data_IF_001948779799
#
_entry.id   IF_001948779799
#
_cell.length_a   1.000
_cell.length_b   1.000
_cell.length_c   1.000
_cell.angle_alpha   90.00
_cell.angle_beta   90.00
_cell.angle_gamma   90.00
#
_symmetry.space_group_name_H-M   'P 1'
#
loop_
_entity.id
_entity.type
_entity.pdbx_description
1 polymer ?
#
# COMPACT_ATOMS: atom_id res chain seq x y z
N UNK A 1 9.33 8.45 -11.14
CA UNK A 1 9.04 7.35 -12.34
C UNK A 1 8.99 6.21 -11.90
N UNK A 2 7.25 5.48 -12.52
CA UNK A 2 7.16 3.66 -12.58
C UNK A 2 7.89 2.99 -13.28
N UNK A 3 8.08 2.26 -12.78
CA UNK A 3 8.99 0.78 -13.35
C UNK A 3 8.53 -0.29 -13.21
N UNK A 4 9.29 -1.58 -13.83
CA UNK A 4 9.21 -2.79 -12.72
C UNK A 4 10.19 -3.05 -11.44
N UNK A 5 9.99 -4.14 -10.55
CA UNK A 5 10.65 -3.90 -9.26
C UNK A 5 11.54 -5.04 -9.92
N UNK A 6 12.82 -4.57 -9.35
CA UNK A 6 14.16 -5.74 -9.89
C UNK A 6 14.81 -6.64 -8.66
N UNK A 7 15.16 -7.66 -8.48
CA UNK A 7 15.76 -7.91 -6.84
C UNK A 7 16.60 -6.92 -6.57
N UNK A 8 17.75 -6.02 -6.95
CA UNK A 8 18.30 -4.53 -6.50
C UNK A 8 17.58 -4.30 -5.61
N UNK A 9 16.34 -3.94 -6.34
CA UNK A 9 15.02 -2.93 -5.67
C UNK A 9 14.99 -3.52 -3.73
N UNK A 10 14.90 -5.11 -3.72
CA UNK A 10 14.54 -5.58 -2.97
C UNK A 10 15.56 -5.25 -1.31
N UNK A 11 16.83 -5.31 -1.87
CA UNK A 11 17.85 -5.04 -0.66
C UNK A 11 17.62 -3.19 -0.84
N UNK A 12 17.59 -2.28 -1.95
CA UNK A 12 17.03 -0.93 -1.70
C UNK A 12 15.93 -0.61 -0.57
N UNK A 13 15.56 -1.34 -0.73
CA UNK A 13 13.63 -1.17 -0.15
C UNK A 13 14.02 -2.09 1.73
N UNK A 14 15.01 -2.55 1.74
CA UNK A 14 14.89 -3.36 3.29
C UNK A 14 15.97 -2.65 3.69
N UNK A 15 16.68 -1.25 3.00
CA UNK A 15 17.49 -0.38 3.55
C UNK A 15 16.58 0.73 4.16
N UNK A 16 15.39 1.22 4.06
CA UNK A 16 14.66 2.32 4.09
C UNK A 16 14.65 2.19 5.38
N UNK A 17 14.78 3.58 5.88
CA UNK A 17 14.47 3.94 7.49
C UNK A 17 13.08 3.53 7.84
N UNK A 18 12.85 3.31 9.32
CA UNK A 18 11.72 2.50 9.65
C UNK A 18 10.80 3.81 10.01
N UNK A 19 9.42 3.39 10.25
CA UNK A 19 8.42 4.60 10.63
C UNK A 19 8.53 4.55 12.23
N UNK A 20 8.57 6.22 12.68
CA UNK A 20 8.61 6.21 13.75
C UNK A 20 7.43 5.41 14.82
N UNK A 21 6.13 5.72 13.95
CA UNK A 21 4.81 5.70 14.85
C UNK A 21 4.61 4.30 14.64
N UNK A 22 4.51 3.43 15.58
CA UNK A 22 4.25 1.96 15.89
C UNK A 22 2.93 1.74 14.45
N UNK A 23 1.75 2.90 14.89
CA UNK A 23 0.74 2.80 13.92
C UNK A 23 1.22 2.59 12.72
N UNK A 24 2.38 2.55 12.12
CA UNK A 24 2.66 2.50 10.38
C UNK A 24 4.08 1.27 10.73
N UNK A 25 4.52 0.28 11.57
CA UNK A 25 5.05 -0.41 11.66
C UNK A 25 5.11 -1.30 11.01
N UNK A 26 3.56 -1.61 10.56
CA UNK A 26 3.26 -2.62 9.45
C UNK A 26 3.91 -2.41 7.60
N UNK A 27 4.45 -0.76 7.45
CA UNK A 27 5.11 -0.72 6.13
C UNK A 27 6.75 -1.11 6.24
N UNK A 28 6.77 -1.00 7.39
CA UNK A 28 8.62 -1.34 7.93
C UNK A 28 8.84 -2.22 7.23
N UNK A 29 10.03 -2.70 6.57
CA UNK A 29 10.87 -3.49 5.56
C UNK A 29 11.15 -4.57 6.61
N UNK A 30 10.61 -6.08 6.30
CA UNK A 30 11.23 -6.81 7.33
C UNK A 30 12.53 -7.38 7.12
N UNK A 31 13.07 -8.14 8.58
CA UNK A 31 14.28 -8.76 8.08
C UNK A 31 14.25 -9.39 7.22
N UNK A 32 15.46 -9.45 6.66
CA UNK A 32 15.38 -10.68 5.21
C UNK A 32 16.95 -11.01 5.08
N UNK A 33 17.22 -12.55 5.14
CA UNK A 33 18.56 -13.01 4.90
C UNK A 33 18.70 -12.88 3.35
N UNK A 34 19.93 -13.17 2.59
CA UNK A 34 20.13 -13.21 1.04
C UNK A 34 19.09 -14.23 0.35
N UNK A 35 19.03 -15.22 0.97
CA UNK A 35 18.03 -16.28 0.82
C UNK A 35 16.60 -15.86 0.55
N UNK A 36 16.33 -15.39 1.84
CA UNK A 36 14.54 -14.59 2.12
C UNK A 36 14.73 -13.74 0.62
N UNK A 37 15.78 -13.13 0.23
CA UNK A 37 15.32 -11.53 -0.77
C UNK A 37 15.35 -12.27 -1.97
N UNK A 38 15.85 -13.67 -2.16
CA UNK A 38 15.86 -14.14 -3.62
C UNK A 38 14.56 -14.89 -3.51
N UNK A 39 14.28 -15.63 -2.94
CA UNK A 39 12.93 -16.27 -2.53
C UNK A 39 11.97 -15.25 -3.04
N UNK A 40 11.36 -13.99 -1.88
CA UNK A 40 10.41 -13.18 -2.34
C UNK A 40 10.28 -12.49 -3.75
N UNK A 41 12.12 -12.08 -4.01
CA UNK A 41 11.78 -11.62 -5.72
C UNK A 41 11.27 -12.72 -6.41
N UNK A 42 12.07 -14.01 -6.76
CA UNK A 42 11.60 -14.55 -7.22
C UNK A 42 10.08 -15.02 -7.38
N UNK A 43 9.09 -15.05 -6.38
CA UNK A 43 8.04 -15.96 -6.08
C UNK A 43 7.17 -14.34 -6.69
N UNK A 44 7.45 -13.14 -6.52
CA UNK A 44 6.49 -12.39 -7.04
C UNK A 44 6.77 -12.34 -8.63
N UNK A 45 7.92 -12.55 -8.93
CA UNK A 45 7.81 -12.80 -10.49
C UNK A 45 7.44 -13.58 -11.23
N UNK A 46 7.16 -14.84 -10.79
CA UNK A 46 6.61 -16.31 -11.06
C UNK A 46 5.20 -15.99 -10.79
N UNK A 47 4.46 -15.38 -10.38
CA UNK A 47 3.50 -14.98 -9.99
C UNK A 47 2.55 -14.41 -11.32
N UNK A 48 1.77 -14.99 -12.23
CA UNK A 48 0.78 -14.34 -12.64
C UNK A 48 -0.52 -13.27 -12.43
N UNK A 49 -0.79 -13.84 -10.77
CA UNK A 49 -1.43 -13.37 -10.13
C UNK A 49 -0.83 -11.52 -9.61
N UNK A 50 0.27 -11.73 -9.34
CA UNK A 50 0.92 -10.21 -9.05
C UNK A 50 1.99 -9.71 -9.51
N UNK A 51 1.80 -8.46 -9.57
CA UNK A 51 2.80 -7.74 -10.04
C UNK A 51 3.37 -6.96 -9.30
N UNK A 52 4.72 -6.19 -8.91
CA UNK A 52 5.57 -5.21 -8.11
C UNK A 52 6.24 -4.45 -9.07
N UNK A 53 6.22 -2.76 -8.44
CA UNK A 53 6.18 -1.87 -9.29
C UNK A 53 7.46 -1.02 -8.43
N UNK A 54 8.71 -0.31 -8.91
CA UNK A 54 9.26 0.68 -8.08
C UNK A 54 8.72 2.32 -8.37
N UNK A 55 8.79 3.14 -7.58
CA UNK A 55 8.82 4.27 -7.70
C UNK A 55 9.98 4.83 -7.35
N UNK A 56 10.80 5.44 -8.32
CA UNK A 56 12.01 6.66 -8.29
C UNK A 56 11.50 7.70 -8.20
N UNK A 57 11.99 8.47 -7.79
CA UNK A 57 12.35 9.88 -7.89
C UNK A 57 13.25 10.61 -9.12
N UNK A 58 13.02 12.59 -8.97
CA UNK A 58 14.06 12.08 -10.24
C UNK A 58 15.11 11.88 -10.16
N UNK A 59 15.94 11.67 -8.91
CA UNK A 59 17.41 11.17 -8.99
C UNK A 59 17.78 9.79 -9.49
N UNK A 60 16.64 8.82 -9.54
CA UNK A 60 16.70 7.49 -10.33
C UNK A 60 16.63 7.01 -8.56
N UNK A 61 16.45 7.58 -7.16
CA UNK A 61 16.26 7.01 -6.09
C UNK A 61 14.87 5.92 -5.74
N UNK A 62 15.06 5.04 -5.18
CA UNK A 62 13.87 4.11 -5.03
C UNK A 62 13.13 4.67 -3.90
N UNK A 63 12.03 5.35 -3.94
CA UNK A 63 11.19 5.85 -2.81
C UNK A 63 9.69 5.42 -2.64
N UNK A 64 9.45 4.31 -3.61
CA UNK A 64 7.93 4.27 -3.38
C UNK A 64 8.14 2.25 -3.78
N UNK A 65 6.92 1.64 -3.81
CA UNK A 65 7.37 0.76 -4.02
C UNK A 65 5.22 0.24 -4.04
N UNK A 66 5.13 -0.15 -4.99
CA UNK A 66 3.61 -0.97 -5.24
C UNK A 66 3.61 -2.09 -5.67
N UNK A 67 2.50 -3.05 -5.26
CA UNK A 67 1.81 -4.28 -5.74
C UNK A 67 0.43 -3.87 -6.03
N UNK A 68 0.81 -4.59 -6.96
CA UNK A 68 -0.79 -5.50 -8.05
C UNK A 68 -0.89 -6.66 -7.33
N UNK A 69 -2.03 -7.12 -6.57
CA UNK A 69 -2.07 -8.69 -5.74
C UNK A 69 -3.49 -8.70 -6.19
N UNK A 70 -3.77 -10.08 -6.57
CA UNK A 70 -5.02 -10.71 -6.50
C UNK A 70 -5.39 -10.53 -8.04
N UNK A 71 -4.46 -9.97 -8.83
CA UNK A 71 -5.17 -10.42 -10.42
C UNK A 71 -5.67 -10.96 -10.99
N UNK A 72 -7.33 -10.83 -11.27
CA UNK A 72 -8.15 -11.26 -11.89
C UNK A 72 -8.10 -10.84 -13.20
N UNK A 73 -7.24 -11.59 -14.14
CA UNK A 73 -7.37 -11.34 -15.79
C UNK A 73 -8.89 -11.01 -16.02
N UNK A 74 -9.73 -12.48 -15.23
CA UNK A 74 -11.18 -12.44 -16.50
C UNK A 74 -12.07 -11.42 -16.11
N UNK A 75 -11.80 -11.52 -14.89
CA UNK A 75 -12.99 -9.97 -14.20
C UNK A 75 -12.21 -8.87 -14.25
N UNK A 76 -11.06 -8.83 -15.08
CA UNK A 76 -9.80 -7.57 -14.95
C UNK A 76 -9.68 -6.69 -13.44
N UNK A 77 -9.46 -6.95 -12.64
CA UNK A 77 -9.22 -6.14 -11.21
C UNK A 77 -8.23 -6.76 -10.69
N UNK A 78 -7.39 -6.40 -9.63
CA UNK A 78 -6.90 -6.01 -8.49
C UNK A 78 -6.83 -5.20 -7.84
N UNK A 79 -5.90 -5.57 -6.17
CA UNK A 79 -5.91 -5.31 -5.43
C UNK A 79 -4.56 -4.36 -5.15
N UNK A 80 -4.53 -3.24 -5.07
CA UNK A 80 -3.18 -2.43 -4.45
C UNK A 80 -2.87 -2.41 -2.92
N UNK A 81 -1.76 -2.17 -2.93
CA UNK A 81 -0.80 -1.94 -1.87
C UNK A 81 0.57 -1.07 -2.52
N UNK A 82 0.39 -0.24 -1.45
CA UNK A 82 1.41 1.33 -1.82
C UNK A 82 2.18 1.58 -0.96
N UNK A 83 3.47 1.49 -0.54
CA UNK A 83 3.84 2.03 0.50
C UNK A 83 5.33 3.19 0.12
N UNK A 84 5.52 3.87 1.11
CA UNK A 84 6.88 4.90 0.39
C UNK A 84 7.43 5.32 1.60
N UNK A 85 8.60 5.10 1.25
CA UNK A 85 9.88 5.58 2.49
C UNK A 85 9.68 6.75 3.43
N UNK A 86 9.51 6.06 4.79
CA UNK A 86 8.80 7.29 5.61
C UNK A 86 9.66 8.94 5.63
N UNK A 87 10.73 9.11 5.47
CA UNK A 87 11.88 10.17 5.22
C UNK A 87 11.21 11.09 4.11
N UNK A 88 10.27 10.52 3.39
CA UNK A 88 9.89 11.15 1.68
C UNK A 88 8.67 11.16 2.06
N UNK A 89 8.30 10.81 3.42
CA UNK A 89 6.30 11.10 3.14
C UNK A 89 6.25 12.90 3.21
N UNK A 90 5.11 13.30 2.22
CA UNK A 90 4.56 14.58 2.25
C UNK A 90 5.21 15.30 0.94
N UNK A 91 6.28 14.71 0.15
CA UNK A 91 6.74 15.35 -1.10
C UNK A 91 5.57 15.41 -1.99
N UNK A 92 4.05 14.51 -2.18
CA UNK A 92 3.26 14.68 -3.57
C UNK A 92 3.99 13.45 -3.79
N UNK A 93 4.83 12.65 -3.43
CA UNK A 93 5.33 10.94 -4.33
C UNK A 93 4.22 10.30 -4.69
N UNK A 94 3.05 10.04 -3.35
CA UNK A 94 2.07 9.53 -3.76
C UNK A 94 1.23 9.79 -4.71
N UNK A 95 0.43 11.09 -4.21
CA UNK A 95 -0.11 11.44 -5.74
C UNK A 95 0.15 11.13 -7.04
N UNK A 96 1.33 11.15 -7.40
CA UNK A 96 2.03 11.40 -8.54
C UNK A 96 2.09 9.29 -9.16
N UNK A 97 2.49 9.16 -8.22
CA UNK A 97 2.80 8.06 -8.15
C UNK A 97 1.25 7.14 -8.66
N UNK A 98 0.76 7.39 -8.09
CA UNK A 98 -0.90 7.48 -8.18
C UNK A 98 -1.49 7.51 -9.70
N UNK A 99 -0.98 8.75 -9.83
CA UNK A 99 -1.65 9.01 -11.45
C UNK A 99 -1.00 8.17 -12.32
N UNK A 100 0.74 7.90 -12.18
CA UNK A 100 1.10 7.09 -13.36
C UNK A 100 0.65 5.46 -13.47
N UNK A 101 0.87 5.09 -12.04
CA UNK A 101 -0.04 3.75 -11.97
C UNK A 101 -1.54 3.56 -12.45
N UNK A 102 -2.46 4.55 -12.53
CA UNK A 102 -3.71 4.38 -13.07
C UNK A 102 -3.74 4.38 -14.42
N UNK A 103 -2.47 5.50 -14.88
CA UNK A 103 -2.97 5.57 -16.53
C UNK A 103 -1.89 4.14 -16.76
N UNK A 104 -1.24 3.09 -16.01
CA UNK A 104 -1.19 2.18 -17.10
C UNK A 104 -1.91 0.94 -16.86
N UNK A 105 -2.44 1.29 -15.16
CA UNK A 105 -3.73 0.05 -15.17
C UNK A 105 -4.68 0.16 -16.06
N UNK A 106 -5.37 1.18 -15.99
CA UNK A 106 -6.20 1.69 -16.84
C UNK A 106 -6.38 1.49 -18.11
N UNK A 107 -5.04 2.05 -18.92
CA UNK A 107 -4.80 1.66 -20.11
C UNK A 107 -4.02 0.52 -20.99
N UNK A 108 -2.76 0.41 -20.57
CA UNK A 108 -1.85 -0.45 -21.72
C UNK A 108 -2.46 -2.02 -20.76
N UNK A 109 -2.93 -2.31 -19.46
CA UNK A 109 -3.07 -3.29 -18.91
C UNK A 109 -4.45 -3.66 -18.99
N UNK A 110 -5.26 -2.78 -19.15
CA UNK A 110 -6.44 -3.03 -19.73
C UNK A 110 -7.59 -3.41 -18.49
N UNK A 111 -7.42 -3.01 -17.71
CA UNK A 111 -8.22 -3.16 -16.21
C UNK A 111 -9.47 -2.67 -15.66
N UNK A 112 -10.25 -3.39 -15.38
CA UNK A 112 -11.68 -2.72 -15.02
C UNK A 112 -11.77 -2.10 -13.51
N UNK A 113 -11.04 -2.70 -12.40
CA UNK A 113 -11.61 -2.17 -10.92
C UNK A 113 -10.31 -2.44 -10.52
N UNK A 114 -9.73 -1.51 -9.51
CA UNK A 114 -8.53 -1.42 -8.72
C UNK A 114 -9.36 -1.16 -7.14
N UNK A 115 -9.01 -2.17 -6.48
CA UNK A 115 -9.41 -2.42 -5.26
C UNK A 115 -8.13 -2.11 -3.99
N UNK A 116 -8.44 -1.75 -2.82
CA UNK A 116 -7.44 -1.15 -2.01
C UNK A 116 -8.31 -1.40 -0.35
N UNK A 117 -7.82 -1.68 0.55
CA UNK A 117 -7.47 -1.38 1.83
C UNK A 117 -6.98 -0.44 2.33
N UNK A 118 -7.27 0.63 3.73
CA UNK A 118 -7.00 1.61 4.08
C UNK A 118 -6.80 1.54 5.68
N UNK A 119 -6.12 1.79 6.17
CA UNK A 119 -6.48 1.54 8.04
C UNK A 119 -7.44 2.94 8.12
N UNK A 120 -8.13 3.21 9.43
CA UNK A 120 -9.12 4.48 9.20
C UNK A 120 -8.73 5.49 9.79
N UNK A 121 -6.92 5.18 10.67
CA UNK A 121 -6.36 6.10 11.08
C UNK A 121 -5.42 6.66 10.29
N UNK A 122 -4.92 5.61 9.08
CA UNK A 122 -4.41 6.41 7.75
C UNK A 122 -4.87 7.43 7.25
N UNK A 123 -5.48 8.60 7.66
CA UNK A 123 -6.14 9.70 6.73
C UNK A 123 -5.24 10.46 5.71
N UNK A 124 -3.90 10.63 5.70
CA UNK A 124 -3.20 10.90 4.92
C UNK A 124 -3.48 10.01 3.58
N UNK A 125 -3.35 8.62 3.50
CA UNK A 125 -3.61 8.11 2.34
C UNK A 125 -4.56 8.05 1.93
N UNK A 126 -5.70 7.61 2.83
CA UNK A 126 -7.13 7.66 2.36
C UNK A 126 -7.38 9.10 1.64
N UNK A 127 -7.15 10.12 2.30
CA UNK A 127 -6.78 11.54 1.43
C UNK A 127 -6.54 11.39 -0.14
N UNK A 128 -5.12 11.00 -0.15
CA UNK A 128 -5.00 10.43 -1.80
C UNK A 128 -5.82 9.65 -2.05
N UNK A 129 -6.15 8.44 -1.93
CA UNK A 129 -6.87 7.94 -2.91
C UNK A 129 -8.45 8.55 -3.10
N UNK A 130 -9.36 9.27 -2.56
CA UNK A 130 -10.33 9.97 -2.60
C UNK A 130 -9.84 10.96 -3.74
N UNK A 131 -9.18 11.85 -3.90
CA UNK A 131 -8.75 12.39 -4.48
C UNK A 131 -8.00 11.65 -6.04
N UNK A 132 -7.24 10.68 -5.85
CA UNK A 132 -7.85 10.04 -6.95
C UNK A 132 -8.64 9.39 -8.15
N UNK A 133 -9.98 9.42 -6.97
CA UNK A 133 -10.96 9.42 -7.35
C UNK A 133 -12.03 7.65 -6.70
N UNK A 134 -11.21 7.03 -6.05
CA UNK A 134 -11.55 5.92 -5.12
C UNK A 134 -12.70 5.89 -4.43
N UNK A 135 -13.68 5.45 -4.20
CA UNK A 135 -15.04 5.32 -3.41
C UNK A 135 -14.79 4.48 -2.59
N UNK A 136 -15.54 4.41 -1.04
CA UNK A 136 -15.62 4.06 -0.03
C UNK A 136 -17.13 2.86 -0.33
N UNK A 137 -15.91 1.62 -0.43
CA UNK A 137 -17.21 0.35 -0.41
C UNK A 137 -17.82 -0.07 0.71
N UNK A 138 -17.10 -0.20 1.96
CA UNK A 138 -17.35 -0.93 3.19
C UNK A 138 -16.21 -0.94 4.07
N UNK A 139 -16.38 -1.83 5.24
CA UNK A 139 -15.08 -1.47 6.11
C UNK A 139 -15.08 -2.86 7.02
N UNK A 140 -13.93 -2.84 7.27
CA UNK A 140 -13.88 -4.22 8.13
C UNK A 140 -12.54 -4.43 8.87
N UNK A 141 -12.45 -5.31 10.05
CA UNK A 141 -11.34 -5.21 11.30
C UNK A 141 -10.36 -5.98 10.28
N UNK A 142 -9.04 -5.46 10.30
CA UNK A 142 -7.67 -5.98 9.91
C UNK A 142 -6.89 -7.12 10.40
N UNK A 143 -6.24 -7.77 10.47
CA UNK A 143 -5.42 -8.34 10.75
C UNK A 143 -4.90 -8.24 12.37
N UNK A 144 -4.61 -8.56 13.03
CA UNK A 144 -4.26 -8.69 14.25
C UNK A 144 -2.40 -7.84 14.04
N UNK A 145 -2.38 -6.62 15.06
CA UNK A 145 -0.62 -6.69 14.95
C UNK A 145 0.07 -6.18 16.43
N UNK A 146 0.71 -6.79 16.57
CA UNK A 146 1.48 -6.82 18.21
C UNK A 146 2.07 -5.17 17.85
N UNK A 147 2.30 -4.06 16.79
CA UNK A 147 3.08 -2.58 17.14
C UNK A 147 1.38 -2.27 17.47
N UNK A 148 0.52 -2.30 16.65
CA UNK A 148 -1.14 -1.47 17.74
C UNK A 148 -1.09 -1.68 18.87
N UNK A 149 -0.50 -2.65 20.36
CA UNK A 149 -0.90 -3.12 20.99
C UNK A 149 -1.41 -2.36 22.08
N UNK A 150 -0.21 -0.85 21.82
CA UNK A 150 0.37 0.30 22.94
C UNK A 150 -1.14 1.16 22.82
N UNK A 151 -1.76 1.07 21.47
CA UNK A 151 -2.49 2.07 21.46
C UNK A 151 -4.11 2.27 22.61
N UNK A 152 -4.27 1.47 23.20
CA UNK A 152 -5.38 1.98 24.42
C UNK A 152 -4.66 2.40 25.77
N UNK A 153 -3.23 1.95 25.81
CA UNK A 153 -2.34 2.46 26.95
C UNK A 153 -1.90 3.93 26.91
N UNK A 154 -2.14 4.26 25.24
CA UNK A 154 -1.54 5.74 24.71
C UNK A 154 -2.17 6.65 25.52
N UNK A 155 -2.30 7.98 26.38
CA UNK A 155 -3.13 8.83 26.50
C UNK A 155 -3.21 9.42 25.26
N UNK A 156 -2.32 9.93 24.64
CA UNK A 156 -2.35 11.14 23.48
C UNK A 156 -2.93 10.41 22.45
N UNK A 157 -3.72 9.37 22.14
CA UNK A 157 -4.19 7.92 21.23
C UNK A 157 -4.99 7.77 21.45
N UNK A 158 -6.10 8.03 22.48
CA UNK A 158 -7.08 8.48 23.25
C UNK A 158 -8.74 8.42 21.67
N UNK A 159 -8.65 9.45 21.04
CA UNK A 159 -9.24 9.63 20.50
C UNK A 159 -9.06 8.67 18.95
N UNK A 160 -7.90 7.79 18.81
CA UNK A 160 -7.74 6.84 17.76
C UNK A 160 -8.50 5.67 18.30
N UNK A 161 -8.62 5.23 19.89
CA UNK A 161 -9.04 4.23 19.98
C UNK A 161 -10.43 3.33 19.44
N UNK A 162 -11.21 4.09 19.05
CA UNK A 162 -12.17 3.92 18.70
C UNK A 162 -12.01 3.06 17.28
N UNK A 163 -10.90 3.10 16.36
CA UNK A 163 -10.33 2.64 15.29
C UNK A 163 -9.97 1.09 15.36
N UNK A 164 -9.35 1.00 16.52
CA UNK A 164 -8.94 -0.42 16.95
C UNK A 164 -10.03 -1.61 17.67
N UNK A 165 -9.93 -2.27 17.74
CA UNK A 165 -10.84 -3.75 18.43
C UNK A 165 -9.40 -4.54 18.72
N UNK A 166 -9.85 -4.78 20.47
CA UNK A 166 -9.29 -5.78 21.21
C UNK A 166 -9.78 -6.96 21.28
N UNK A 167 -9.74 -8.17 21.08
CA UNK A 167 -10.26 -9.30 20.36
C UNK A 167 -8.98 -10.82 20.33
N UNK A 168 -9.33 -11.23 22.07
CA UNK A 168 -8.59 -12.32 22.29
C UNK A 168 -7.47 -11.95 22.74
N UNK A 169 -7.26 -10.98 23.36
CA UNK A 169 -6.06 -10.12 23.30
C UNK A 169 -5.14 -9.41 22.25
N UNK A 170 -5.76 -9.94 21.86
CA UNK A 170 -4.60 -9.12 19.79
C UNK A 170 -5.28 -7.64 19.75
N UNK A 171 -5.15 -6.89 18.81
CA UNK A 171 -5.42 -5.35 18.44
C UNK A 171 -5.65 -5.46 17.59
N UNK A 172 -6.64 -5.24 16.35
CA UNK A 172 -6.84 -5.01 15.21
C UNK A 172 -7.17 -3.50 14.87
N UNK A 173 -6.61 -3.41 13.69
CA UNK A 173 -7.29 -1.81 13.24
C UNK A 173 -8.56 -1.93 12.04
N UNK A 174 -9.47 -0.75 12.21
CA UNK A 174 -10.47 -0.72 11.38
C UNK A 174 -9.81 -0.57 9.78
N UNK A 175 -10.17 -0.87 8.49
CA UNK A 175 -10.14 -0.91 7.83
C UNK A 175 -10.97 -0.70 7.10
N UNK A 176 -10.97 0.57 5.69
CA UNK A 176 -11.80 0.95 4.82
C UNK A 176 -11.47 0.51 3.50
N UNK A 177 -12.47 -0.55 3.13
CA UNK A 177 -12.05 -1.23 1.68
C UNK A 177 -12.40 0.16 0.55
N UNK A 178 -12.15 0.46 -0.13
CA UNK A 178 -12.04 1.35 -1.79
C UNK A 178 -11.67 0.62 -2.64
N UNK A 179 -12.57 1.20 -3.76
CA UNK A 179 -12.58 0.88 -5.66
C UNK A 179 -12.57 1.94 -6.50
N UNK A 180 -11.95 2.13 -7.08
CA UNK A 180 -11.63 2.72 -8.69
C UNK A 180 -11.98 2.13 -9.83
N UNK A 181 -13.19 2.38 -10.29
CA UNK A 181 -13.46 1.83 -11.71
C UNK A 181 -13.55 2.82 -13.01
N UNK A 182 -12.63 1.33 -14.11
CA UNK A 182 -12.16 2.09 -15.06
C UNK A 182 -13.40 3.37 -15.36
N UNK A 183 -14.59 3.26 -15.45
CA UNK A 183 -15.68 3.96 -16.22
C UNK A 183 -15.29 5.60 -15.05
N UNK A 184 -15.35 5.38 -13.89
CA UNK A 184 -15.20 6.35 -12.80
C UNK A 184 -14.10 6.91 -13.25
N UNK A 185 -12.79 6.74 -13.20
CA UNK A 185 -11.17 7.12 -14.10
C UNK A 185 -11.79 7.86 -15.59
N UNK A 186 -12.31 7.71 -16.06
CA UNK A 186 -12.67 8.14 -17.35
C UNK A 186 -13.32 9.11 -17.48
N UNK A 187 -14.36 9.59 -16.47
CA UNK A 187 -14.92 10.57 -16.33
C UNK A 187 -13.79 11.75 -16.11
N UNK A 188 -12.98 11.47 -14.88
CA UNK A 188 -12.20 12.17 -14.51
C UNK A 188 -11.11 12.96 -15.40
N UNK A 189 -10.19 11.99 -16.09
CA UNK A 189 -9.62 12.20 -16.90
C UNK A 189 -9.95 13.52 -18.04
#
# INVERSE_FOLDING_TARGET
>A
MLREFTRADVDRWLEWPRHADPLFAVFNPPAMSVRQRDSYWASHRQSAASRQLAVDDRGGILVGKISLREIDWYARSAVLGISFRPDRLGEGLGTDAMGALLRYFFGPLGMEALFLDVAAHNVRARRCYERCGFRHLGEHWGEASPDVAGIFRDPEREALRPLFRREHGLVRPLLHDMVLRRADYERRA
#
